data_IF_924846854451
#
_entry.id   IF_924846854451
#
_cell.length_a   1.000
_cell.length_b   1.000
_cell.length_c   1.000
_cell.angle_alpha   90.00
_cell.angle_beta   90.00
_cell.angle_gamma   90.00
#
_symmetry.space_group_name_H-M   'P 1'
#
loop_
_entity.id
_entity.type
_entity.pdbx_description
1 polymer ?
#
# COMPACT_ATOMS: atom_id res chain seq x y z
N UNK A 1 27.04 -40.18 91.19
CA UNK A 1 25.89 -39.79 90.61
C UNK A 1 25.87 -38.78 89.94
N UNK A 2 25.18 -38.47 88.47
CA UNK A 2 25.63 -37.56 87.67
C UNK A 2 25.85 -38.18 86.46
N UNK A 3 25.08 -39.30 85.76
CA UNK A 3 25.00 -39.60 84.51
C UNK A 3 23.88 -39.25 83.35
N UNK A 4 22.91 -39.21 83.94
CA UNK A 4 21.42 -39.37 83.01
C UNK A 4 21.05 -37.79 82.50
N UNK A 5 21.81 -36.89 82.89
CA UNK A 5 21.48 -35.67 82.16
C UNK A 5 22.01 -35.73 80.46
N UNK A 6 23.57 -36.25 80.42
CA UNK A 6 24.30 -36.48 79.49
C UNK A 6 23.77 -37.19 78.19
N UNK A 7 23.02 -38.29 78.83
CA UNK A 7 22.13 -39.36 78.03
C UNK A 7 20.96 -38.63 77.45
N UNK A 8 20.19 -38.27 78.35
CA UNK A 8 19.14 -37.44 78.28
C UNK A 8 19.13 -36.67 76.66
N UNK A 9 20.66 -35.51 76.93
CA UNK A 9 20.70 -34.74 76.02
C UNK A 9 20.95 -34.97 74.51
N UNK A 10 22.05 -36.06 74.47
CA UNK A 10 22.20 -37.03 73.70
C UNK A 10 21.05 -37.59 72.96
N UNK A 11 19.86 -38.17 73.35
CA UNK A 11 19.10 -38.60 72.80
C UNK A 11 18.13 -37.83 72.01
N UNK A 12 17.78 -36.67 72.61
CA UNK A 12 17.45 -35.18 71.67
C UNK A 12 18.18 -34.83 70.64
N UNK A 13 19.38 -34.75 71.07
CA UNK A 13 19.89 -34.52 69.56
C UNK A 13 20.10 -35.42 68.35
N UNK A 14 20.58 -36.94 68.44
CA UNK A 14 20.28 -38.25 67.78
C UNK A 14 18.43 -38.14 67.31
N UNK A 15 17.78 -37.50 68.01
CA UNK A 15 16.44 -38.13 67.15
C UNK A 15 16.44 -36.49 66.39
N UNK A 16 16.51 -35.51 66.84
CA UNK A 16 16.82 -33.92 65.62
C UNK A 16 17.58 -34.63 64.41
N UNK A 17 18.19 -35.11 64.24
CA UNK A 17 19.31 -35.30 63.41
C UNK A 17 18.57 -36.72 62.49
N UNK A 18 18.39 -37.11 63.36
CA UNK A 18 17.29 -38.63 62.46
C UNK A 18 15.88 -38.20 61.87
N UNK A 19 15.71 -37.31 62.46
CA UNK A 19 14.51 -36.61 62.15
C UNK A 19 14.53 -35.59 60.99
N UNK A 20 15.95 -34.42 60.93
CA UNK A 20 16.63 -33.96 59.72
C UNK A 20 16.43 -34.61 58.44
N UNK A 21 16.87 -35.66 58.61
CA UNK A 21 17.43 -36.71 57.57
C UNK A 21 16.18 -37.70 57.26
N UNK A 22 15.05 -37.34 57.62
CA UNK A 22 13.60 -37.66 57.20
C UNK A 22 13.29 -39.00 57.79
N UNK A 23 14.32 -39.90 58.89
CA UNK A 23 13.77 -41.01 58.74
C UNK A 23 13.15 -40.60 60.73
N UNK A 24 11.69 -41.84 60.68
CA UNK A 24 11.55 -41.83 62.08
C UNK A 24 12.35 -41.90 63.61
N UNK A 25 12.70 -40.98 64.45
CA UNK A 25 13.66 -41.88 65.49
C UNK A 25 13.00 -42.85 66.28
N UNK A 26 13.34 -43.91 66.11
CA UNK A 26 12.97 -44.86 67.00
C UNK A 26 14.16 -45.40 68.12
N UNK A 27 13.82 -46.00 69.57
CA UNK A 27 15.02 -46.12 69.92
C UNK A 27 15.89 -47.55 69.45
N UNK A 28 15.80 -48.00 68.72
CA UNK A 28 16.87 -48.81 67.92
C UNK A 28 17.95 -47.74 67.01
N UNK A 29 17.10 -46.90 66.28
CA UNK A 29 17.82 -45.97 65.56
C UNK A 29 18.83 -44.85 66.07
N UNK A 30 18.37 -44.50 67.50
CA UNK A 30 18.89 -43.63 68.46
C UNK A 30 19.91 -44.31 69.22
N UNK A 31 19.91 -45.33 69.62
CA UNK A 31 20.77 -46.29 70.20
C UNK A 31 21.83 -46.64 69.63
N UNK A 32 22.03 -46.68 68.38
CA UNK A 32 22.88 -47.01 66.88
C UNK A 32 23.96 -45.45 66.70
N UNK A 33 22.84 -44.18 67.14
CA UNK A 33 23.51 -43.49 66.82
C UNK A 33 24.44 -42.95 68.12
N UNK A 34 24.14 -43.23 69.32
CA UNK A 34 24.79 -42.68 70.42
C UNK A 34 25.84 -43.94 71.16
N UNK A 35 25.23 -45.12 70.96
CA UNK A 35 26.29 -46.36 71.28
C UNK A 35 26.01 -46.08 72.78
N UNK A 36 25.52 -45.72 73.41
CA UNK A 36 25.66 -45.99 75.04
C UNK A 36 24.24 -45.45 75.39
N UNK A 37 23.72 -46.20 76.73
CA UNK A 37 22.56 -45.76 77.71
C UNK A 37 21.89 -47.44 77.41
N UNK A 38 20.58 -47.29 78.83
CA UNK A 38 19.91 -48.47 78.43
C UNK A 38 18.77 -48.01 77.49
N UNK A 39 18.12 -49.11 76.94
CA UNK A 39 16.99 -49.22 75.69
C UNK A 39 16.13 -48.49 76.66
N UNK A 40 15.47 -48.86 78.37
CA UNK A 40 14.63 -48.28 78.67
C UNK A 40 14.64 -46.51 79.28
N UNK A 41 15.90 -45.74 78.78
CA UNK A 41 16.23 -44.75 79.49
C UNK A 41 16.14 -44.38 78.14
N UNK A 42 16.78 -44.40 77.15
CA UNK A 42 16.66 -43.96 75.68
C UNK A 42 15.18 -43.94 75.36
N UNK A 43 14.10 -45.04 75.54
CA UNK A 43 12.77 -44.62 75.53
C UNK A 43 12.12 -43.41 75.92
N UNK A 44 11.98 -43.37 77.57
CA UNK A 44 11.75 -42.77 78.16
C UNK A 44 12.47 -41.02 77.62
N UNK A 45 13.25 -40.61 77.39
CA UNK A 45 13.68 -39.21 77.17
C UNK A 45 13.51 -39.09 75.58
N UNK A 46 13.14 -40.83 74.64
CA UNK A 46 12.50 -40.08 73.45
C UNK A 46 11.05 -39.83 73.20
N UNK A 47 10.41 -40.57 74.74
CA UNK A 47 9.08 -39.97 74.65
C UNK A 47 8.49 -38.15 75.06
N UNK A 48 10.09 -37.90 75.70
CA UNK A 48 10.01 -36.39 76.45
C UNK A 48 10.33 -35.44 75.23
N UNK A 49 10.82 -36.12 74.12
CA UNK A 49 11.40 -35.52 72.91
C UNK A 49 10.18 -35.32 72.21
N UNK A 50 9.27 -36.50 71.46
CA UNK A 50 7.74 -36.45 71.03
C UNK A 50 7.37 -35.41 71.56
N UNK A 51 7.39 -34.83 72.99
CA UNK A 51 6.26 -34.42 73.72
C UNK A 51 6.66 -33.02 73.33
N UNK A 52 7.72 -32.68 73.55
CA UNK A 52 8.48 -30.95 73.13
C UNK A 52 8.20 -30.98 71.68
N UNK A 53 8.47 -32.01 70.74
CA UNK A 53 8.47 -31.45 69.48
C UNK A 53 7.05 -31.56 68.84
N UNK A 54 6.16 -31.60 69.51
CA UNK A 54 4.76 -31.81 69.27
C UNK A 54 4.35 -30.76 69.70
N UNK A 55 4.81 -29.96 71.40
CA UNK A 55 4.73 -28.39 71.25
C UNK A 55 5.36 -27.61 70.29
N UNK A 56 6.56 -27.93 70.16
CA UNK A 56 7.04 -27.00 69.08
C UNK A 56 6.11 -26.85 67.81
N UNK A 57 5.84 -28.35 67.45
CA UNK A 57 4.98 -27.85 65.92
C UNK A 57 3.96 -27.15 66.39
N UNK A 58 2.90 -27.58 67.62
CA UNK A 58 1.81 -26.89 67.62
C UNK A 58 1.82 -25.29 67.75
N UNK A 59 2.99 -24.99 68.27
CA UNK A 59 3.46 -23.22 68.49
C UNK A 59 3.90 -22.89 67.41
N UNK A 60 4.11 -23.49 66.25
CA UNK A 60 4.74 -22.69 64.92
C UNK A 60 3.27 -23.11 64.08
N UNK A 61 2.28 -23.55 64.00
CA UNK A 61 1.21 -23.86 63.62
C UNK A 61 0.19 -22.47 64.19
N UNK A 62 0.51 -21.93 65.28
CA UNK A 62 -0.45 -20.83 65.81
C UNK A 62 0.43 -19.61 65.60
N UNK A 63 0.34 -19.24 64.29
CA UNK A 63 0.70 -17.77 63.75
C UNK A 63 -0.38 -16.83 64.74
N UNK A 64 0.20 -16.17 65.13
CA UNK A 64 -0.67 -14.92 65.37
C UNK A 64 -1.27 -14.10 64.39
N UNK A 65 -2.10 -13.91 64.39
CA UNK A 65 -3.17 -13.17 63.64
C UNK A 65 -2.94 -11.87 63.29
N UNK A 66 -2.44 -11.51 61.65
CA UNK A 66 -1.98 -10.56 61.18
C UNK A 66 -2.47 -9.28 62.01
N UNK A 67 -1.51 -8.38 62.36
CA UNK A 67 -2.66 -7.08 63.15
C UNK A 67 -2.92 -5.82 62.04
N UNK A 68 -4.28 -5.57 62.40
CA UNK A 68 -4.85 -5.03 61.66
C UNK A 68 -4.53 -3.91 60.64
N UNK A 69 -3.72 -3.01 61.30
CA UNK A 69 -2.97 -2.45 60.62
C UNK A 69 -2.41 -2.69 59.64
N UNK A 70 -1.80 -4.04 59.37
CA UNK A 70 -1.28 -4.57 58.36
C UNK A 70 -1.92 -5.04 57.48
N UNK A 71 -3.47 -5.56 57.31
CA UNK A 71 -4.23 -5.81 57.08
C UNK A 71 -4.82 -4.90 55.90
N UNK A 72 -5.18 -3.58 57.09
CA UNK A 72 -5.49 -2.17 56.15
C UNK A 72 -4.60 -1.86 55.09
N UNK A 73 -3.31 -1.88 55.32
CA UNK A 73 -2.30 -1.41 54.70
C UNK A 73 -2.09 -2.27 53.62
N UNK A 74 -2.20 -3.64 53.57
CA UNK A 74 -2.09 -4.50 52.59
C UNK A 74 -3.38 -4.26 51.45
N UNK A 75 -4.67 -4.27 51.86
CA UNK A 75 -5.92 -3.66 51.04
C UNK A 75 -6.06 -2.31 50.24
N UNK A 76 -5.40 -1.39 51.23
CA UNK A 76 -5.24 -0.14 50.51
C UNK A 76 -4.07 -0.24 49.32
N UNK A 77 -2.95 -1.03 49.62
CA UNK A 77 -2.46 -1.08 48.23
C UNK A 77 -2.58 -1.58 47.25
N UNK A 78 -3.56 -2.91 47.17
CA UNK A 78 -4.26 -3.44 46.45
C UNK A 78 -5.12 -2.65 46.01
N UNK A 79 -5.87 -1.86 46.40
CA UNK A 79 -7.19 -0.88 46.07
C UNK A 79 -6.82 0.16 44.85
N UNK A 80 -5.66 0.96 45.71
CA UNK A 80 -4.41 1.61 44.74
C UNK A 80 -4.22 0.94 43.30
N UNK A 81 -3.24 -0.39 43.26
CA UNK A 81 -2.66 -0.57 42.34
C UNK A 81 -4.14 -1.26 41.61
N UNK A 82 -4.92 -1.52 42.04
CA UNK A 82 -6.10 -2.36 41.02
C UNK A 82 -6.59 -0.69 39.99
N UNK A 83 -6.96 0.57 41.14
CA UNK A 83 -7.09 1.97 40.75
C UNK A 83 -6.52 2.52 39.17
N UNK A 84 -5.05 2.24 39.93
CA UNK A 84 -3.89 2.17 38.60
C UNK A 84 -4.15 2.21 37.47
N UNK A 85 -4.14 0.05 37.67
CA UNK A 85 -4.25 -0.53 36.30
C UNK A 85 -5.20 -0.56 35.78
N UNK A 86 -6.67 -0.02 36.17
CA UNK A 86 -7.79 0.34 35.65
C UNK A 86 -7.62 1.77 34.79
N UNK A 87 -7.19 2.71 35.69
CA UNK A 87 -6.94 3.70 34.68
C UNK A 87 -5.85 3.64 33.80
N UNK A 88 -5.40 2.84 33.47
CA UNK A 88 -3.81 2.69 32.53
C UNK A 88 -4.45 1.84 31.37
N UNK A 89 -5.42 1.03 31.99
CA UNK A 89 -6.18 -0.14 30.99
C UNK A 89 -7.26 1.39 30.12
N UNK A 90 -8.15 1.85 30.52
CA UNK A 90 -9.23 3.19 30.14
C UNK A 90 -8.17 4.16 28.91
N UNK A 91 -7.08 4.78 29.76
CA UNK A 91 -5.99 5.62 29.00
C UNK A 91 -5.76 4.79 27.73
N UNK A 92 -5.38 3.85 27.82
CA UNK A 92 -4.72 2.97 26.44
C UNK A 92 -5.71 2.52 25.40
N UNK A 93 -7.11 2.18 26.22
CA UNK A 93 -8.30 1.85 25.39
C UNK A 93 -8.87 2.80 24.63
N UNK A 94 -8.49 4.21 25.32
CA UNK A 94 -8.83 5.81 24.78
C UNK A 94 -8.66 5.58 23.51
N UNK A 95 -7.19 5.50 23.51
CA UNK A 95 -5.55 5.95 22.52
C UNK A 95 -5.99 5.02 21.39
N UNK A 96 -6.38 3.25 21.58
CA UNK A 96 -6.21 2.41 20.41
C UNK A 96 -7.49 2.70 19.83
N UNK A 97 -8.95 3.30 20.68
CA UNK A 97 -9.94 3.39 20.09
C UNK A 97 -9.80 4.87 19.03
N UNK A 98 -9.36 6.08 19.57
CA UNK A 98 -8.42 7.18 18.36
C UNK A 98 -7.80 6.71 17.52
N UNK A 99 -6.77 6.15 17.25
CA UNK A 99 -6.02 5.30 16.35
C UNK A 99 -7.02 4.65 15.48
N UNK A 100 -7.79 3.63 15.71
CA UNK A 100 -8.56 3.01 15.12
C UNK A 100 -9.38 3.90 14.16
N UNK A 101 -10.35 4.84 15.25
CA UNK A 101 -10.80 5.98 14.06
C UNK A 101 -10.01 6.40 13.12
N UNK A 102 -8.68 6.92 13.62
CA UNK A 102 -7.64 7.56 12.74
C UNK A 102 -7.44 6.71 11.22
N UNK A 103 -7.27 5.78 11.68
CA UNK A 103 -6.99 4.83 10.50
C UNK A 103 -8.16 4.43 9.82
N UNK A 104 -9.35 5.00 10.51
CA UNK A 104 -11.10 4.48 9.42
C UNK A 104 -10.97 5.71 8.17
N UNK A 105 -10.56 6.52 9.26
CA UNK A 105 -11.21 8.16 8.03
C UNK A 105 -9.94 7.85 7.15
N UNK A 106 -8.86 7.76 7.77
CA UNK A 106 -7.22 7.59 6.86
C UNK A 106 -8.39 6.67 5.50
N UNK A 107 -8.33 5.41 5.52
CA UNK A 107 -8.64 4.53 4.82
C UNK A 107 -10.18 4.97 3.66
N UNK A 108 -11.01 5.33 4.58
CA UNK A 108 -12.10 6.39 3.82
C UNK A 108 -12.09 7.14 2.77
N UNK A 109 -10.47 8.24 3.58
CA UNK A 109 -10.34 9.22 2.62
C UNK A 109 -9.40 8.66 0.98
N UNK A 110 -8.56 7.42 1.58
CA UNK A 110 -7.72 7.11 0.63
C UNK A 110 -8.71 6.09 -0.53
N UNK A 111 -9.77 5.29 0.03
CA UNK A 111 -10.55 4.57 -0.75
C UNK A 111 -11.98 5.67 -1.79
N UNK A 112 -12.38 7.01 -1.24
CA UNK A 112 -12.65 8.14 -1.68
C UNK A 112 -11.83 8.85 -2.95
N UNK A 113 -10.58 9.16 -2.64
CA UNK A 113 -9.69 9.32 -3.33
C UNK A 113 -9.72 8.86 -4.48
N UNK A 114 -8.82 7.51 -4.09
CA UNK A 114 -8.74 6.18 -5.46
C UNK A 114 -9.99 6.32 -6.44
N UNK A 115 -11.65 6.31 -6.03
CA UNK A 115 -12.49 5.56 -6.41
C UNK A 115 -12.58 7.20 -7.66
N UNK A 116 -12.53 8.79 -6.89
CA UNK A 116 -12.16 9.67 -7.68
C UNK A 116 -11.24 9.68 -8.76
N UNK A 117 -10.37 8.86 -8.69
CA UNK A 117 -9.11 9.03 -9.66
C UNK A 117 -9.12 8.13 -10.65
N UNK A 118 -10.00 6.99 -10.30
CA UNK A 118 -10.42 5.88 -11.03
C UNK A 118 -11.42 6.76 -12.16
N UNK A 119 -12.43 7.22 -11.63
CA UNK A 119 -13.72 7.62 -12.25
C UNK A 119 -12.92 9.15 -13.36
N UNK A 120 -12.09 9.81 -12.84
CA UNK A 120 -11.60 11.10 -13.45
C UNK A 120 -10.84 9.83 -15.01
N UNK A 121 -9.98 8.58 -14.27
CA UNK A 121 -9.58 8.31 -15.64
C UNK A 121 -10.09 7.56 -16.46
N UNK A 122 -11.51 7.18 -15.98
CA UNK A 122 -12.10 6.53 -17.02
C UNK A 122 -12.67 7.06 -17.76
N UNK A 123 -13.45 8.48 -17.50
CA UNK A 123 -13.76 9.69 -17.93
C UNK A 123 -12.82 10.21 -19.27
N UNK A 124 -11.38 10.47 -18.89
CA UNK A 124 -10.64 10.77 -19.73
C UNK A 124 -10.67 9.67 -21.05
N UNK A 125 -10.43 8.57 -20.52
CA UNK A 125 -10.32 7.21 -21.22
C UNK A 125 -11.51 7.47 -22.74
N UNK A 126 -12.42 7.75 -21.85
CA UNK A 126 -13.62 7.68 -22.60
C UNK A 126 -13.63 9.23 -23.48
N UNK A 127 -13.57 10.32 -23.28
CA UNK A 127 -13.37 11.10 -24.15
C UNK A 127 -12.29 11.20 -24.96
N UNK A 128 -10.98 10.48 -24.65
CA UNK A 128 -9.99 9.98 -26.05
C UNK A 128 -10.52 8.74 -26.92
N UNK A 129 -11.35 7.89 -26.73
CA UNK A 129 -11.93 6.91 -27.56
C UNK A 129 -12.86 7.77 -28.56
N UNK A 130 -13.83 8.79 -27.77
CA UNK A 130 -14.87 9.52 -28.60
C UNK A 130 -14.08 10.42 -30.08
N UNK A 131 -12.98 11.05 -29.24
CA UNK A 131 -12.00 11.80 -30.22
C UNK A 131 -11.37 11.01 -31.24
N UNK A 132 -10.85 9.97 -30.80
CA UNK A 132 -10.34 8.76 -31.99
C UNK A 132 -11.25 7.96 -32.78
N UNK A 133 -12.62 8.18 -32.45
CA UNK A 133 -13.70 7.54 -33.40
C UNK A 133 -13.92 9.05 -34.36
N UNK A 134 -13.92 10.05 -33.65
CA UNK A 134 -14.40 11.34 -34.59
C UNK A 134 -13.04 11.21 -35.59
N UNK A 135 -11.59 11.46 -35.05
CA UNK A 135 -10.62 11.44 -36.14
C UNK A 135 -10.68 10.22 -36.88
N UNK A 136 -11.01 9.27 -36.99
CA UNK A 136 -11.06 7.72 -37.85
C UNK A 136 -12.25 8.43 -38.85
N UNK A 137 -13.26 8.73 -38.37
CA UNK A 137 -14.71 9.54 -39.69
C UNK A 137 -14.04 10.57 -40.14
N UNK A 138 -13.43 11.19 -39.89
CA UNK A 138 -12.66 12.31 -40.31
C UNK A 138 -11.73 11.74 -41.67
N UNK A 139 -10.92 11.25 -40.85
CA UNK A 139 -10.51 10.30 -42.09
C UNK A 139 -10.90 9.86 -43.35
N UNK A 140 -11.84 9.45 -42.78
CA UNK A 140 -12.64 8.19 -43.85
C UNK A 140 -13.31 9.27 -44.96
N UNK A 141 -13.54 10.63 -44.28
CA UNK A 141 -14.42 11.42 -44.78
C UNK A 141 -13.77 12.20 -46.38
N UNK A 142 -11.88 12.60 -45.58
CA UNK A 142 -11.19 12.95 -46.68
C UNK A 142 -11.01 11.98 -47.55
N UNK A 143 -10.96 10.61 -47.11
CA UNK A 143 -10.45 9.51 -47.97
C UNK A 143 -11.15 9.43 -49.19
N UNK A 144 -12.68 9.64 -49.03
CA UNK A 144 -14.00 9.98 -49.87
C UNK A 144 -13.73 11.20 -50.98
N UNK A 145 -13.29 12.23 -50.32
CA UNK A 145 -12.94 13.71 -50.97
C UNK A 145 -11.89 13.22 -52.03
N UNK A 146 -11.17 13.04 -51.39
CA UNK A 146 -10.08 12.94 -52.57
C UNK A 146 -9.56 12.06 -53.41
N UNK A 147 -10.57 10.89 -53.26
CA UNK A 147 -11.45 9.97 -54.32
C UNK A 147 -12.19 10.97 -55.48
N UNK A 148 -13.51 11.39 -54.69
CA UNK A 148 -13.53 12.57 -55.84
C UNK A 148 -13.38 13.43 -56.66
N UNK A 149 -12.14 14.13 -55.48
CA UNK A 149 -11.48 14.86 -56.76
C UNK A 149 -10.22 14.00 -57.47
N UNK A 150 -10.00 13.17 -57.79
CA UNK A 150 -9.44 12.37 -58.46
C UNK A 150 -9.89 12.22 -59.04
N UNK A 151 -11.33 11.49 -58.96
CA UNK A 151 -12.39 10.99 -60.53
C UNK A 151 -12.72 12.74 -61.46
N UNK A 152 -12.40 13.80 -60.67
CA UNK A 152 -13.16 15.19 -61.11
C UNK A 152 -11.69 15.44 -61.92
N UNK A 153 -10.69 15.29 -61.55
CA UNK A 153 -9.16 15.70 -61.99
C UNK A 153 -8.45 14.65 -63.42
N UNK A 154 -9.09 13.88 -63.28
CA UNK A 154 -9.22 12.12 -63.94
C UNK A 154 -10.38 12.99 -65.39
N UNK A 155 -11.43 12.99 -65.06
CA UNK A 155 -12.81 13.62 -66.02
C UNK A 155 -11.92 14.71 -67.11
N UNK A 156 -11.28 15.97 -66.30
CA UNK A 156 -10.93 17.36 -66.98
C UNK A 156 -9.76 16.93 -67.67
N UNK A 157 -9.09 15.93 -67.46
CA UNK A 157 -7.78 15.15 -68.08
C UNK A 157 -8.01 14.79 -68.98
N UNK A 158 -9.04 14.50 -69.08
CA UNK A 158 -9.32 13.34 -70.64
C UNK A 158 -10.81 14.13 -71.59
N UNK A 159 -10.89 15.20 -70.90
CA UNK A 159 -11.79 15.74 -71.62
C UNK A 159 -10.29 17.24 -71.92
N UNK A 160 -9.68 17.58 -71.51
CA UNK A 160 -8.35 17.88 -72.36
C UNK A 160 -7.54 17.92 -73.33
N UNK A 161 -7.50 16.36 -73.11
CA UNK A 161 -6.97 15.50 -74.06
C UNK A 161 -7.84 15.42 -74.96
N UNK A 162 -8.79 15.18 -75.16
CA UNK A 162 -9.79 15.06 -76.08
C UNK A 162 -10.03 16.42 -77.12
N UNK A 163 -9.93 17.78 -76.52
CA UNK A 163 -10.43 18.96 -76.46
C UNK A 163 -8.83 19.23 -77.71
N UNK A 164 -7.70 18.77 -76.98
CA UNK A 164 -5.90 18.72 -77.85
C UNK A 164 -6.09 17.93 -79.03
N UNK A 165 -6.82 16.60 -79.04
CA UNK A 165 -6.75 15.93 -79.90
C UNK A 165 -7.66 16.66 -81.83
N UNK A 166 -9.12 17.06 -80.91
CA UNK A 166 -9.63 18.13 -81.78
C UNK A 166 -8.94 19.18 -82.32
N UNK A 167 -8.43 20.06 -81.88
CA UNK A 167 -7.77 21.08 -82.32
C UNK A 167 -6.61 20.94 -83.11
N UNK A 168 -6.08 19.45 -83.00
CA UNK A 168 -4.73 18.95 -83.84
C UNK A 168 -5.36 17.95 -85.21
N UNK A 169 -6.57 17.81 -85.33
CA UNK A 169 -7.71 17.29 -86.39
C UNK A 169 -8.04 18.65 -87.11
N UNK A 170 -8.55 18.99 -86.33
CA UNK A 170 -8.92 20.76 -87.35
C UNK A 170 -8.04 21.21 -88.04
N UNK A 171 -6.59 21.75 -86.89
CA UNK A 171 -5.21 22.07 -87.57
C UNK A 171 -4.72 21.26 -88.60
N UNK A 172 -4.99 19.95 -88.66
CA UNK A 172 -3.90 18.96 -89.95
C UNK A 172 -5.27 19.26 -90.54
N UNK A 173 -6.82 19.14 -90.88
CA UNK A 173 -7.72 19.13 -92.07
C UNK A 173 -7.56 20.57 -92.69
N UNK A 174 -7.26 21.76 -92.14
CA UNK A 174 -7.44 23.18 -92.96
C UNK A 174 -5.82 23.58 -93.10
N UNK A 175 -5.49 23.79 -94.45
CA UNK A 175 -4.28 23.98 -94.58
C UNK A 175 -4.54 25.59 -95.45
N UNK A 176 -5.42 26.48 -94.61
CA UNK A 176 -5.28 27.81 -94.94
C UNK A 176 -6.02 28.56 -94.52
N UNK A 177 -5.32 29.85 -93.47
CA UNK A 177 -5.48 30.88 -93.56
C UNK A 177 -6.90 31.60 -92.57
N UNK A 178 -6.86 32.85 -91.57
CA UNK A 178 -5.65 33.41 -91.05
C UNK A 178 -6.12 32.95 -89.61
N UNK A 179 -4.73 32.16 -88.41
CA UNK A 179 -5.17 31.51 -87.44
C UNK A 179 -4.87 32.71 -86.44
N UNK A 180 -4.58 34.15 -86.69
CA UNK A 180 -4.11 34.92 -85.49
C UNK A 180 -5.20 35.21 -83.90
N UNK A 181 -6.61 35.69 -84.21
CA UNK A 181 -7.27 35.22 -83.38
C UNK A 181 -7.29 34.17 -82.64
N UNK A 182 -8.02 33.00 -83.02
CA UNK A 182 -8.00 31.96 -82.66
C UNK A 182 -7.21 31.18 -81.55
N UNK A 183 -5.55 31.32 -82.34
CA UNK A 183 -4.56 30.90 -81.61
C UNK A 183 -4.27 31.80 -80.46
N UNK A 184 -4.52 33.23 -80.27
CA UNK A 184 -4.56 34.30 -79.34
C UNK A 184 -5.30 33.51 -78.35
N UNK A 185 -6.88 33.26 -78.59
CA UNK A 185 -7.94 32.86 -77.52
C UNK A 185 -7.38 31.25 -76.94
N UNK A 186 -6.78 30.84 -77.58
CA UNK A 186 -6.48 29.34 -77.03
C UNK A 186 -5.40 29.29 -76.00
N UNK A 187 -4.16 30.64 -76.29
CA UNK A 187 -2.71 30.62 -75.77
C UNK A 187 -3.51 31.69 -74.03
N UNK A 188 -4.20 32.63 -74.35
CA UNK A 188 -4.61 32.85 -73.12
C UNK A 188 -5.79 32.23 -72.32
N UNK A 189 -6.48 31.08 -72.87
CA UNK A 189 -7.10 30.47 -71.60
C UNK A 189 -6.04 29.22 -71.53
N UNK A 190 -4.82 28.83 -72.06
CA UNK A 190 -3.96 28.04 -71.87
C UNK A 190 -3.18 28.74 -70.41
N UNK A 191 -2.99 29.79 -70.60
CA UNK A 191 -2.03 31.12 -70.14
C UNK A 191 -3.10 30.77 -68.37
N UNK A 192 -4.44 30.94 -68.91
CA UNK A 192 -5.07 31.47 -67.35
C UNK A 192 -5.18 29.55 -66.99
N UNK A 193 -5.20 28.82 -67.59
CA UNK A 193 -5.34 27.69 -66.90
C UNK A 193 -3.69 27.39 -66.11
N UNK A 194 -2.75 28.01 -66.72
CA UNK A 194 -1.54 27.53 -65.89
C UNK A 194 -0.93 28.23 -64.85
N UNK A 195 -1.84 29.48 -64.88
CA UNK A 195 -1.81 30.17 -63.74
C UNK A 195 -2.80 29.82 -62.67
N UNK A 196 -4.28 29.33 -63.17
CA UNK A 196 -4.74 28.77 -62.02
C UNK A 196 -4.10 27.20 -61.59
N UNK A 197 -3.48 26.47 -62.10
CA UNK A 197 -2.55 25.14 -61.87
C UNK A 197 -1.26 25.85 -60.79
N UNK A 198 -0.85 26.95 -61.44
CA UNK A 198 0.28 27.47 -60.57
C UNK A 198 -0.37 28.03 -58.73
N UNK A 199 -1.61 28.82 -59.15
CA UNK A 199 -2.00 29.44 -58.01
C UNK A 199 -3.26 27.96 -57.01
N UNK A 200 -3.18 26.81 -57.26
CA UNK A 200 -3.54 25.59 -56.98
C UNK A 200 -2.42 25.08 -56.38
N UNK A 201 -1.28 24.90 -56.82
CA UNK A 201 0.36 24.26 -56.56
C UNK A 201 0.36 25.26 -55.10
N UNK A 202 0.67 26.23 -55.20
CA UNK A 202 0.83 27.68 -54.34
C UNK A 202 0.07 27.04 -52.85
N UNK A 203 -1.29 26.96 -53.38
CA UNK A 203 -2.05 26.94 -51.81
C UNK A 203 -2.17 25.37 -51.54
N UNK A 204 -1.60 24.20 -52.52
CA UNK A 204 -1.45 22.93 -51.67
C UNK A 204 0.17 22.82 -51.00
N UNK A 205 0.88 23.47 -51.40
CA UNK A 205 2.28 24.09 -50.18
C UNK A 205 2.09 24.54 -49.48
N UNK A 206 1.31 25.35 -49.61
CA UNK A 206 0.73 26.54 -48.44
C UNK A 206 0.06 25.34 -46.94
N UNK A 207 -0.98 24.42 -47.34
CA UNK A 207 -1.66 23.34 -46.51
C UNK A 207 -0.51 22.51 -46.49
N UNK A 208 0.03 22.30 -47.15
CA UNK A 208 1.25 21.45 -46.76
C UNK A 208 1.88 22.03 -45.73
N UNK A 209 2.26 22.97 -45.84
CA UNK A 209 3.39 24.11 -44.70
C UNK A 209 2.55 24.00 -43.67
N UNK A 210 1.57 24.35 -43.34
CA UNK A 210 0.57 24.65 -42.25
C UNK A 210 0.56 23.05 -41.44
N UNK A 211 -0.19 22.21 -42.06
CA UNK A 211 -0.32 20.98 -41.55
C UNK A 211 1.43 20.68 -40.74
N UNK A 212 2.39 20.75 -41.39
CA UNK A 212 3.74 20.53 -40.81
C UNK A 212 4.23 21.32 -40.14
N UNK A 213 3.52 22.29 -39.46
CA UNK A 213 3.51 23.39 -38.60
C UNK A 213 2.68 22.71 -37.65
N UNK A 214 1.02 22.65 -37.80
CA UNK A 214 0.13 21.84 -37.20
C UNK A 214 0.78 20.51 -35.87
N UNK A 215 1.39 19.84 -36.73
CA UNK A 215 2.12 18.50 -36.69
C UNK A 215 3.42 18.81 -35.18
N UNK A 216 3.87 19.99 -35.68
CA UNK A 216 5.04 20.58 -35.02
C UNK A 216 4.76 20.53 -33.71
N UNK A 217 3.47 21.81 -33.77
CA UNK A 217 2.58 22.37 -32.52
C UNK A 217 2.12 21.39 -31.56
N UNK A 218 1.69 19.93 -32.67
CA UNK A 218 1.01 18.89 -31.78
C UNK A 218 2.06 18.01 -30.78
N UNK A 219 2.95 17.87 -31.49
CA UNK A 219 4.07 16.63 -30.65
C UNK A 219 4.48 17.77 -30.06
N UNK A 220 4.84 18.71 -29.49
CA UNK A 220 4.85 20.34 -28.83
C UNK A 220 4.08 20.07 -27.59
N UNK A 221 2.68 20.18 -27.33
CA UNK A 221 2.05 19.70 -26.62
C UNK A 221 2.10 18.67 -26.22
N UNK A 222 2.28 17.62 -26.52
CA UNK A 222 2.07 16.32 -26.27
C UNK A 222 3.67 15.98 -25.65
N UNK A 223 4.46 16.70 -25.71
CA UNK A 223 5.49 16.89 -24.87
C UNK A 223 5.46 17.50 -23.46
N UNK A 224 4.93 18.55 -23.44
CA UNK A 224 4.51 19.00 -22.58
C UNK A 224 3.46 18.85 -21.43
N UNK A 225 2.35 17.95 -22.03
CA UNK A 225 1.49 17.02 -21.17
C UNK A 225 2.31 16.14 -20.49
N UNK A 226 3.52 15.28 -21.29
CA UNK A 226 4.63 14.56 -20.49
C UNK A 226 5.19 15.18 -19.28
N UNK A 227 5.90 16.08 -19.76
CA UNK A 227 6.66 16.74 -18.67
C UNK A 227 5.59 17.19 -17.44
N UNK A 228 4.79 17.35 -17.88
CA UNK A 228 3.95 18.11 -16.53
C UNK A 228 3.43 16.73 -15.87
N UNK A 229 3.00 15.43 -16.34
CA UNK A 229 2.50 14.39 -16.06
C UNK A 229 4.20 13.70 -15.19
N UNK A 230 5.04 14.08 -15.39
CA UNK A 230 5.96 13.55 -14.85
C UNK A 230 6.24 14.52 -13.52
N UNK A 231 6.72 15.90 -13.63
CA UNK A 231 6.58 16.70 -12.36
C UNK A 231 5.21 16.20 -11.57
N UNK A 232 3.93 16.02 -11.74
CA UNK A 232 3.17 15.41 -11.33
C UNK A 232 3.40 14.06 -10.36
N UNK A 233 4.17 13.60 -11.34
CA UNK A 233 4.25 12.29 -10.24
C UNK A 233 5.67 12.53 -9.43
N UNK A 234 6.51 13.20 -9.74
CA UNK A 234 7.76 13.40 -8.75
C UNK A 234 7.34 13.92 -7.44
N UNK A 235 6.43 15.09 -7.71
CA UNK A 235 5.59 15.63 -6.45
C UNK A 235 4.80 14.67 -5.73
N UNK A 236 4.07 13.57 -6.31
CA UNK A 236 3.47 12.75 -5.67
C UNK A 236 4.58 11.98 -5.31
N UNK A 237 5.73 11.76 -5.66
CA UNK A 237 6.49 10.58 -4.64
C UNK A 237 7.34 11.50 -3.50
N UNK A 238 7.60 12.58 -3.86
CA UNK A 238 8.32 13.60 -2.77
C UNK A 238 7.25 13.80 -1.22
N UNK A 239 5.43 13.60 -1.87
CA UNK A 239 4.63 13.83 -0.83
C UNK A 239 4.17 12.60 -0.27
N UNK A 240 4.83 11.14 -0.43
CA UNK A 240 4.53 9.98 -0.32
C UNK A 240 5.29 9.45 1.25
N UNK A 241 6.39 10.18 1.63
CA UNK A 241 6.67 9.93 3.09
C UNK A 241 6.13 10.87 4.13
#
# INVERSE_FOLDING_TARGET
MARSSNTHQSVFKAADTLLEQGIRPTQQNVRELIGTGSITTINRALGDWWGSLSERLNRRQAHPELPEPVLKLASQTWDRALAYAEKRFHEQAAQYSDKINALEQALKQAEQGGGQALAALQQEHQTLLQRHASLLEEFRQHGQDYRELEEKLFRASAKLDAAERELQQTSQISPGKPQNDEVIEYRVKIRIQEEEIARLKKQNTDLQSDNAGLRRQLNEAEKQTLEQRHQMELIKARYSV
#
